data_IF_347913003550
#
_entry.id   IF_347913003550
#
_cell.length_a   1.000
_cell.length_b   1.000
_cell.length_c   1.000
_cell.angle_alpha   90.00
_cell.angle_beta   90.00
_cell.angle_gamma   90.00
#
_symmetry.space_group_name_H-M   'P 1'
#
loop_
_entity.id
_entity.type
_entity.pdbx_description
1 polymer ?
#
# COMPACT_ATOMS: atom_id res chain seq x y z
N UNK A 1 11.50 32.74 -21.21
CA UNK A 1 12.56 32.71 -20.49
C UNK A 1 11.85 32.98 -18.56
N UNK A 2 11.44 32.04 -17.97
CA UNK A 2 11.00 31.71 -16.74
C UNK A 2 11.20 30.55 -16.12
N UNK A 3 12.33 30.28 -15.31
CA UNK A 3 12.54 29.48 -14.67
C UNK A 3 12.30 29.30 -13.38
N UNK A 4 11.24 28.24 -12.90
CA UNK A 4 10.78 27.97 -11.35
C UNK A 4 11.66 27.88 -10.40
N UNK A 5 11.83 28.31 -9.17
CA UNK A 5 13.04 28.22 -8.89
C UNK A 5 13.17 27.15 -8.05
N UNK A 6 14.29 26.49 -8.20
CA UNK A 6 14.98 25.27 -7.42
C UNK A 6 15.21 25.12 -5.89
N UNK A 7 14.13 25.57 -5.07
CA UNK A 7 14.16 25.81 -3.76
C UNK A 7 12.57 25.12 -3.15
N UNK A 8 12.87 23.80 -3.02
CA UNK A 8 12.27 23.22 -2.25
C UNK A 8 12.66 21.10 -1.73
N UNK A 9 13.70 21.70 -2.05
CA UNK A 9 14.47 19.74 -2.14
C UNK A 9 15.22 19.84 -0.83
N UNK A 10 15.55 20.72 -0.46
CA UNK A 10 16.85 20.94 0.75
C UNK A 10 15.94 20.40 2.43
N UNK A 11 14.65 20.50 2.28
CA UNK A 11 14.25 20.80 3.69
C UNK A 11 13.52 19.17 3.85
N UNK A 12 13.69 18.28 2.77
CA UNK A 12 13.18 16.78 3.72
C UNK A 12 14.03 15.86 4.21
N UNK A 13 14.01 15.58 5.39
CA UNK A 13 15.04 14.97 6.51
C UNK A 13 15.24 13.80 5.65
N UNK A 14 15.19 13.58 4.62
CA UNK A 14 16.13 12.44 3.77
C UNK A 14 16.59 12.55 2.72
N UNK A 15 17.83 12.98 2.72
CA UNK A 15 18.91 12.96 2.28
C UNK A 15 19.26 11.67 1.22
N UNK A 16 18.25 11.84 -0.10
CA UNK A 16 18.59 10.53 -1.18
C UNK A 16 19.69 10.96 -1.90
N UNK A 17 21.23 10.20 -1.66
CA UNK A 17 22.21 10.12 -2.17
C UNK A 17 22.15 9.95 -3.35
N UNK A 18 21.69 10.08 -4.05
CA UNK A 18 21.54 9.43 -5.74
C UNK A 18 23.13 9.62 -6.40
N UNK A 19 23.46 8.49 -6.37
CA UNK A 19 24.80 8.23 -7.04
C UNK A 19 24.86 8.15 -8.97
N UNK A 20 25.27 9.50 -9.44
CA UNK A 20 25.53 9.98 -10.55
C UNK A 20 24.34 10.46 -11.20
N UNK A 21 24.31 11.61 -12.30
CA UNK A 21 23.40 12.11 -13.21
C UNK A 21 22.00 12.61 -13.29
N UNK A 22 21.45 13.12 -12.61
CA UNK A 22 20.38 13.21 -12.02
C UNK A 22 19.65 13.37 -12.26
N UNK A 23 19.48 14.00 -13.77
CA UNK A 23 18.69 14.61 -14.70
C UNK A 23 17.75 13.69 -15.42
N UNK A 24 19.13 12.43 -15.87
CA UNK A 24 17.90 11.23 -16.53
C UNK A 24 17.31 10.28 -15.88
N UNK A 25 17.69 10.12 -14.62
CA UNK A 25 16.72 9.32 -13.60
C UNK A 25 15.52 9.54 -13.13
N UNK A 26 15.48 11.02 -12.70
CA UNK A 26 14.02 11.47 -12.53
C UNK A 26 12.99 11.33 -13.86
N UNK A 27 13.46 11.56 -15.03
CA UNK A 27 12.69 11.36 -16.11
C UNK A 27 11.84 10.26 -16.40
N UNK A 28 12.95 9.41 -16.34
CA UNK A 28 12.49 7.19 -16.10
C UNK A 28 11.54 7.32 -14.86
N UNK A 29 11.28 7.77 -13.84
CA UNK A 29 10.65 7.33 -12.63
C UNK A 29 8.90 8.41 -12.96
N UNK A 30 9.48 9.45 -13.69
CA UNK A 30 7.72 10.47 -13.57
C UNK A 30 7.40 9.12 -15.39
N UNK A 31 8.23 8.55 -16.04
CA UNK A 31 7.67 7.84 -17.30
C UNK A 31 7.01 6.36 -16.54
N UNK A 32 7.79 5.77 -15.63
CA UNK A 32 7.18 4.59 -14.70
C UNK A 32 6.03 4.67 -13.78
N UNK A 33 5.91 6.19 -13.69
CA UNK A 33 4.63 6.43 -12.55
C UNK A 33 3.59 6.19 -13.42
N UNK A 34 3.29 6.95 -14.52
CA UNK A 34 2.92 7.21 -15.30
C UNK A 34 2.06 6.21 -15.98
N UNK A 35 3.32 5.26 -16.34
CA UNK A 35 2.80 3.80 -17.02
C UNK A 35 1.74 2.99 -16.12
N UNK A 36 1.68 3.38 -14.51
CA UNK A 36 0.93 2.32 -13.60
C UNK A 36 1.64 1.50 -13.66
N UNK A 37 2.98 0.55 -14.28
CA UNK A 37 3.55 -0.61 -13.96
C UNK A 37 4.48 -0.67 -12.95
N UNK A 38 4.01 -1.26 -11.53
CA UNK A 38 4.40 -1.44 -10.73
C UNK A 38 5.91 -2.15 -10.91
N UNK A 39 6.25 -3.10 -11.64
CA UNK A 39 7.18 -3.81 -11.41
C UNK A 39 8.50 -2.78 -12.43
N UNK A 40 8.04 -2.45 -13.29
CA UNK A 40 8.97 -1.02 -14.02
C UNK A 40 9.24 -0.14 -12.71
N UNK A 41 8.52 0.30 -12.47
CA UNK A 41 8.63 1.65 -10.85
C UNK A 41 9.58 0.76 -10.19
N UNK A 42 9.20 -0.36 -9.38
CA UNK A 42 10.41 -1.19 -8.22
C UNK A 42 11.59 -1.56 -8.83
N UNK A 43 11.50 -1.78 -10.21
CA UNK A 43 13.04 -2.30 -11.53
C UNK A 43 14.13 -0.80 -11.25
N UNK A 44 12.63 0.92 -11.48
CA UNK A 44 13.63 2.17 -11.54
C UNK A 44 14.55 2.47 -10.16
N UNK A 45 13.36 2.04 -9.03
CA UNK A 45 13.91 2.58 -7.84
C UNK A 45 14.55 1.98 -7.01
N UNK A 46 15.10 0.49 -7.61
CA UNK A 46 15.94 -0.33 -7.18
C UNK A 46 17.46 0.24 -7.94
N UNK A 47 17.63 0.50 -9.12
CA UNK A 47 18.36 1.25 -10.13
C UNK A 47 18.76 2.30 -9.76
N UNK A 48 18.32 3.44 -8.84
CA UNK A 48 18.78 5.06 -8.71
C UNK A 48 19.18 4.91 -7.24
N UNK A 49 18.49 3.95 -6.24
CA UNK A 49 18.26 3.71 -4.53
C UNK A 49 19.95 3.11 -4.77
N UNK A 50 20.10 1.90 -5.24
CA UNK A 50 21.22 0.93 -5.25
C UNK A 50 20.53 0.00 -3.82
N UNK A 51 19.32 0.11 -3.70
CA UNK A 51 18.97 -0.87 -2.49
C UNK A 51 19.15 -2.28 -2.27
N UNK A 52 19.89 -3.04 -3.53
CA UNK A 52 20.05 -4.44 -3.24
C UNK A 52 21.76 -4.58 -3.56
N UNK A 53 22.34 -3.51 -3.90
CA UNK A 53 23.59 -3.64 -3.87
C UNK A 53 24.99 -3.29 -2.70
N UNK A 54 24.48 -3.10 -1.77
CA UNK A 54 25.04 -2.81 -0.53
C UNK A 54 23.82 -3.35 0.41
N UNK A 55 24.90 -4.62 1.30
CA UNK A 55 24.69 -5.05 2.62
C UNK A 55 24.78 -4.15 3.18
N UNK A 56 24.17 -3.43 3.91
CA UNK A 56 24.78 -2.07 4.25
C UNK A 56 23.84 -2.65 5.73
N UNK A 57 25.02 -3.25 6.43
CA UNK A 57 25.14 -3.98 8.19
C UNK A 57 24.97 -2.29 8.60
N UNK A 58 23.62 -2.52 8.47
CA UNK A 58 22.96 -1.09 9.54
C UNK A 58 23.72 -1.19 10.85
N UNK A 59 24.96 -0.63 10.92
CA UNK A 59 25.60 0.10 11.84
C UNK A 59 24.84 1.10 12.66
N UNK A 60 24.10 0.86 13.18
CA UNK A 60 23.25 2.59 14.06
C UNK A 60 23.46 1.85 15.46
N UNK A 61 24.27 2.42 16.14
CA UNK A 61 24.04 2.03 17.61
C UNK A 61 23.09 2.65 18.39
N UNK A 62 22.01 3.59 17.46
CA UNK A 62 21.25 4.08 18.40
C UNK A 62 19.95 3.61 18.49
N UNK A 63 20.07 2.70 19.57
CA UNK A 63 19.28 2.12 19.97
C UNK A 63 17.88 2.73 20.22
N UNK A 64 17.83 4.38 20.13
CA UNK A 64 16.64 4.89 20.15
C UNK A 64 15.58 5.14 18.81
N UNK A 65 16.29 4.60 18.02
CA UNK A 65 16.18 5.34 16.60
C UNK A 65 14.95 4.56 16.12
N UNK A 66 14.33 3.44 16.65
CA UNK A 66 12.93 2.85 16.50
C UNK A 66 11.76 3.16 17.09
N UNK A 67 11.95 3.94 18.40
CA UNK A 67 11.32 4.40 19.52
C UNK A 67 10.81 6.22 18.62
N UNK A 68 12.11 6.50 17.97
CA UNK A 68 11.62 8.35 17.70
C UNK A 68 10.87 8.27 16.31
N UNK A 69 11.54 6.78 15.30
CA UNK A 69 10.74 6.60 14.03
C UNK A 69 9.27 6.23 14.24
N UNK A 70 8.99 5.92 15.39
CA UNK A 70 8.12 5.01 15.27
C UNK A 70 6.82 6.53 16.08
N UNK A 71 7.09 6.80 16.85
CA UNK A 71 7.11 8.12 17.30
C UNK A 71 6.73 9.42 16.23
N UNK A 72 7.80 9.24 15.38
CA UNK A 72 7.39 10.28 14.47
C UNK A 72 6.55 10.07 12.98
N UNK A 73 6.34 8.66 12.88
CA UNK A 73 5.25 7.62 12.04
C UNK A 73 3.67 7.93 12.48
N UNK A 74 3.85 7.53 13.81
CA UNK A 74 2.51 7.29 14.69
C UNK A 74 1.93 8.98 14.98
N UNK A 75 2.35 9.93 14.87
CA UNK A 75 1.85 11.27 15.32
C UNK A 75 0.94 11.88 14.07
N UNK A 76 0.46 11.62 13.25
CA UNK A 76 -0.27 11.34 12.09
C UNK A 76 -1.68 10.62 12.79
N UNK A 77 -1.91 9.60 13.41
CA UNK A 77 -2.89 9.24 14.26
C UNK A 77 -3.49 10.19 15.40
N UNK A 78 -2.45 11.08 16.34
CA UNK A 78 -2.63 11.33 17.48
C UNK A 78 -3.42 12.94 17.31
N UNK A 79 -2.95 13.46 16.47
CA UNK A 79 -3.58 15.28 15.75
C UNK A 79 -4.24 15.52 14.36
N UNK A 80 -4.85 14.26 14.29
CA UNK A 80 -5.70 14.28 12.77
C UNK A 80 -6.99 15.29 13.10
N UNK A 81 -6.73 16.24 13.64
CA UNK A 81 -7.74 17.25 14.14
C UNK A 81 -7.92 17.91 12.86
N UNK A 82 -7.08 18.24 11.77
CA UNK A 82 -7.67 18.77 10.28
C UNK A 82 -8.30 17.85 9.59
N UNK A 83 -9.97 18.53 10.10
CA UNK A 83 -10.94 18.15 8.35
C UNK A 83 -10.12 18.33 7.86
N UNK A 84 -10.08 17.41 6.60
CA UNK A 84 -9.12 17.62 5.21
C UNK A 84 -10.40 18.56 4.44
N UNK A 85 -10.39 19.99 4.00
CA UNK A 85 -11.10 20.42 3.09
C UNK A 85 -11.27 19.79 2.03
N UNK A 86 -12.36 20.07 1.56
CA UNK A 86 -13.34 19.40 0.55
C UNK A 86 -12.27 19.59 -0.66
N UNK A 87 -11.88 18.52 -1.00
CA UNK A 87 -11.32 18.71 -2.68
C UNK A 87 -12.55 19.25 -3.59
N UNK A 88 -12.13 20.15 -4.27
CA UNK A 88 -13.30 20.62 -5.36
C UNK A 88 -12.60 19.39 -6.68
N UNK A 89 -13.27 18.73 -6.88
CA UNK A 89 -13.28 17.38 -6.85
C UNK A 89 -13.91 17.72 -8.48
N UNK A 90 -13.86 18.31 -9.76
CA UNK A 90 -14.42 17.90 -10.81
C UNK A 90 -15.40 16.89 -10.94
N UNK A 91 -16.63 16.92 -10.96
CA UNK A 91 -17.56 15.92 -11.32
C UNK A 91 -17.47 14.77 -11.81
N UNK A 92 -16.23 13.90 -11.65
CA UNK A 92 -16.23 12.16 -12.27
C UNK A 92 -17.31 11.63 -11.72
N UNK A 93 -18.09 11.26 -12.66
CA UNK A 93 -19.44 10.06 -12.36
C UNK A 93 -18.93 9.74 -10.70
N UNK A 94 -19.86 9.31 -9.84
CA UNK A 94 -19.74 8.55 -8.56
C UNK A 94 -18.47 7.00 -9.17
N UNK A 95 -17.95 6.43 -8.61
CA UNK A 95 -17.64 5.40 -9.08
C UNK A 95 -18.73 4.11 -8.44
N UNK A 96 -18.81 3.42 -9.52
CA UNK A 96 -19.72 2.59 -9.38
C UNK A 96 -19.48 0.77 -9.40
N UNK A 97 -18.82 0.06 -8.53
CA UNK A 97 -19.06 -1.85 -8.44
C UNK A 97 -20.23 -2.05 -9.38
N UNK A 98 -19.89 -2.89 -10.33
CA UNK A 98 -20.55 -3.37 -11.02
C UNK A 98 -20.57 -5.24 -10.38
N UNK A 99 -21.83 -5.74 -10.63
CA UNK A 99 -21.66 -6.91 -10.29
C UNK A 99 -20.93 -8.09 -11.26
N UNK A 100 -20.53 -7.72 -12.63
CA UNK A 100 -19.58 -8.78 -12.97
C UNK A 100 -18.46 -8.55 -12.94
N UNK A 101 -18.15 -7.50 -11.70
CA UNK A 101 -16.50 -7.31 -11.56
C UNK A 101 -16.02 -7.89 -10.41
N UNK A 102 -17.92 -8.23 -9.68
CA UNK A 102 -17.37 -8.50 -8.10
C UNK A 102 -17.44 -10.27 -8.29
N UNK A 103 -18.53 -10.91 -9.56
CA UNK A 103 -18.13 -12.08 -9.58
C UNK A 103 -16.91 -12.93 -10.65
N UNK A 104 -16.32 -11.88 -11.57
CA UNK A 104 -15.03 -12.02 -11.93
C UNK A 104 -13.91 -12.26 -10.46
N UNK A 105 -14.06 -11.21 -9.60
CA UNK A 105 -13.01 -11.14 -8.25
C UNK A 105 -13.82 -12.18 -7.67
N UNK A 106 -14.47 -13.02 -7.54
CA UNK A 106 -14.55 -13.93 -6.57
C UNK A 106 -14.32 -15.23 -7.53
N UNK A 107 -14.17 -15.48 -8.75
CA UNK A 107 -13.61 -16.03 -9.36
C UNK A 107 -12.42 -16.46 -9.66
N UNK A 108 -11.60 -15.29 -9.32
CA UNK A 108 -9.97 -14.96 -9.43
C UNK A 108 -9.55 -15.52 -8.32
N UNK A 109 -10.39 -15.70 -6.90
CA UNK A 109 -9.82 -16.38 -5.23
C UNK A 109 -9.30 -17.53 -5.73
N UNK A 110 -7.65 -17.27 -4.76
CA UNK A 110 -6.92 -18.59 -5.00
C UNK A 110 -7.53 -19.45 -3.63
N UNK A 111 -7.12 -20.47 -3.52
CA UNK A 111 -7.23 -21.14 -2.35
C UNK A 111 -6.47 -21.22 -1.19
N UNK A 112 -6.71 -20.56 -0.16
CA UNK A 112 -6.21 -19.91 0.59
C UNK A 112 -6.48 -20.75 2.14
N UNK A 113 -6.31 -20.25 3.53
CA UNK A 113 -6.82 -20.70 4.81
C UNK A 113 -8.16 -20.25 4.57
N UNK A 114 -8.84 -20.52 5.32
CA UNK A 114 -9.99 -19.74 6.04
C UNK A 114 -10.13 -18.35 6.68
N UNK A 115 -10.99 -17.79 7.02
CA UNK A 115 -10.79 -16.41 7.68
C UNK A 115 -11.40 -16.83 8.93
N UNK A 116 -11.81 -15.57 9.69
CA UNK A 116 -12.13 -16.08 11.31
C UNK A 116 -13.39 -16.44 11.12
N UNK A 117 -14.11 -16.44 9.95
CA UNK A 117 -15.58 -16.71 10.08
C UNK A 117 -15.54 -18.48 8.98
N UNK A 118 -14.39 -18.99 9.43
CA UNK A 118 -14.18 -20.39 8.78
C UNK A 118 -14.79 -20.48 7.47
N UNK A 119 -15.00 -19.35 6.12
CA UNK A 119 -15.34 -19.54 5.01
C UNK A 119 -14.25 -19.69 4.17
N UNK A 120 -14.36 -20.96 3.79
CA UNK A 120 -12.98 -21.34 2.44
C UNK A 120 -13.07 -20.36 1.60
N UNK A 121 -12.03 -19.45 0.71
CA UNK A 121 -12.51 -18.93 -0.36
C UNK A 121 -13.17 -19.83 -1.36
N UNK A 122 -12.85 -21.42 -1.47
CA UNK A 122 -13.44 -22.02 -2.59
C UNK A 122 -14.90 -22.07 -2.60
N UNK A 123 -15.63 -21.97 -1.21
CA UNK A 123 -17.08 -22.26 -1.42
C UNK A 123 -17.19 -20.57 -1.99
N UNK A 124 -16.53 -19.46 -1.57
CA UNK A 124 -17.13 -18.06 -2.34
C UNK A 124 -17.13 -18.22 -3.91
N UNK A 125 -15.75 -18.70 -4.55
CA UNK A 125 -15.78 -18.99 -5.57
C UNK A 125 -16.70 -19.89 -6.32
N UNK A 126 -17.36 -20.58 -5.92
CA UNK A 126 -18.85 -21.89 -6.28
C UNK A 126 -20.32 -20.62 -5.93
N UNK A 127 -20.19 -20.18 -5.03
CA UNK A 127 -20.94 -19.19 -4.34
C UNK A 127 -21.15 -17.81 -5.31
N UNK A 128 -20.01 -17.81 -6.10
CA UNK A 128 -20.21 -16.61 -6.57
C UNK A 128 -21.37 -16.01 -7.71
N UNK A 129 -22.18 -16.81 -8.62
CA UNK A 129 -22.96 -15.99 -8.79
C UNK A 129 -24.19 -15.90 -8.08
N UNK A 130 -24.70 -16.56 -6.82
CA UNK A 130 -25.81 -15.97 -5.99
C UNK A 130 -25.04 -14.23 -5.00
N UNK A 131 -23.74 -14.86 -4.71
CA UNK A 131 -22.73 -13.42 -3.64
C UNK A 131 -22.84 -12.25 -4.30
N UNK A 132 -22.74 -12.42 -5.92
CA UNK A 132 -22.42 -11.01 -6.87
C UNK A 132 -23.43 -10.00 -6.34
N UNK A 133 -24.50 -10.19 -6.42
CA UNK A 133 -25.31 -9.29 -6.95
C UNK A 133 -25.50 -8.83 -4.74
N UNK A 134 -26.05 -9.67 -3.96
CA UNK A 134 -25.72 -8.85 -2.24
C UNK A 134 -24.25 -8.08 -2.17
N UNK A 135 -22.85 -8.56 -2.56
CA UNK A 135 -21.92 -7.79 -2.32
C UNK A 135 -21.59 -6.44 -2.81
N UNK A 136 -22.37 -6.63 -4.39
CA UNK A 136 -22.42 -5.45 -5.06
C UNK A 136 -22.81 -4.45 -4.49
N UNK A 137 -24.11 -4.79 -3.79
CA UNK A 137 -25.11 -4.00 -3.33
C UNK A 137 -24.66 -3.21 -1.81
N UNK A 138 -23.96 -3.96 -0.79
CA UNK A 138 -22.85 -3.57 0.15
C UNK A 138 -22.11 -2.55 -0.44
N UNK A 139 -21.05 -3.21 -1.01
CA UNK A 139 -20.28 -2.42 -1.72
C UNK A 139 -20.55 -1.07 -2.20
N UNK A 140 -21.41 -0.37 -2.91
CA UNK A 140 -21.50 0.45 -3.22
C UNK A 140 -22.77 1.57 -1.94
N UNK A 141 -23.23 1.01 -1.43
CA UNK A 141 -23.71 1.44 -0.48
C UNK A 141 -22.74 1.92 0.93
N UNK A 142 -21.57 1.27 0.79
CA UNK A 142 -20.58 1.71 1.62
C UNK A 142 -19.50 2.50 1.25
N UNK A 143 -19.55 2.29 -0.50
CA UNK A 143 -18.99 3.61 -1.07
C UNK A 143 -19.91 5.03 -0.90
N UNK A 144 -21.25 5.19 -1.04
CA UNK A 144 -22.32 5.98 -1.08
C UNK A 144 -21.99 6.86 0.57
N UNK A 145 -21.88 5.90 1.59
CA UNK A 145 -22.00 6.47 2.91
C UNK A 145 -20.61 6.32 3.47
N UNK A 146 -19.82 6.06 3.08
CA UNK A 146 -18.14 6.05 3.43
C UNK A 146 -18.32 5.43 5.02
N UNK A 147 -19.24 4.17 4.38
CA UNK A 147 -19.36 3.39 6.33
C UNK A 147 -19.16 2.13 5.84
N UNK A 148 -18.24 1.13 6.27
CA UNK A 148 -18.23 0.14 6.37
C UNK A 148 -19.01 -1.26 7.11
N UNK A 149 -19.56 -2.45 7.23
CA UNK A 149 -20.07 -3.37 7.89
C UNK A 149 -19.11 -3.36 9.09
N UNK A 150 -19.68 -3.41 10.38
CA UNK A 150 -18.62 -3.80 11.49
C UNK A 150 -17.97 -5.17 11.42
N UNK A 151 -18.88 -6.49 10.84
CA UNK A 151 -18.24 -7.51 10.76
C UNK A 151 -17.56 -7.04 9.51
N UNK A 152 -17.17 -6.56 8.63
CA UNK A 152 -15.76 -6.45 7.85
C UNK A 152 -14.83 -6.13 8.30
N UNK A 153 -14.67 -4.93 9.80
CA UNK A 153 -13.80 -4.55 10.02
C UNK A 153 -13.02 -5.49 11.53
N UNK A 154 -13.70 -6.33 11.71
CA UNK A 154 -13.28 -7.65 12.78
C UNK A 154 -12.26 -8.29 12.04
N UNK A 155 -11.26 -8.59 13.24
CA UNK A 155 -10.41 -9.79 12.82
C UNK A 155 -10.15 -10.82 13.57
N UNK A 156 -8.84 -11.68 13.61
CA UNK A 156 -8.91 -13.13 14.56
C UNK A 156 -7.41 -12.84 14.54
N UNK A 157 -6.76 -12.45 15.97
CA UNK A 157 -5.29 -12.59 15.84
C UNK A 157 -4.81 -13.90 16.48
N UNK A 158 -4.02 -14.56 15.73
CA UNK A 158 -3.74 -15.86 16.06
C UNK A 158 -2.13 -15.61 15.82
N UNK A 159 -1.58 -15.88 17.26
CA UNK A 159 0.22 -15.89 17.56
C UNK A 159 0.77 -17.42 16.32
N UNK A 160 1.25 -16.65 15.69
CA UNK A 160 2.07 -18.20 15.25
C UNK A 160 3.74 -18.24 15.50
N UNK A 161 4.00 -19.24 16.90
CA UNK A 161 5.61 -19.42 17.00
C UNK A 161 6.57 -19.14 15.50
N UNK A 162 7.45 -18.25 15.38
CA UNK A 162 8.42 -18.27 13.81
C UNK A 162 9.30 -19.74 14.25
N UNK A 163 9.60 -20.38 13.44
CA UNK A 163 10.70 -21.18 13.52
C UNK A 163 12.18 -20.39 13.57
N UNK A 164 12.44 -21.02 14.53
CA UNK A 164 14.01 -20.21 15.32
C UNK A 164 15.25 -20.87 14.02
N UNK A 165 15.99 -19.66 13.42
CA UNK A 165 16.71 -20.04 12.28
C UNK A 165 17.87 -20.69 13.36
N UNK A 166 18.30 -21.84 13.20
CA UNK A 166 19.72 -22.91 14.04
C UNK A 166 20.30 -22.21 12.52
N UNK A 167 21.64 -22.00 12.83
CA UNK A 167 22.68 -21.90 12.21
C UNK A 167 23.48 -23.15 12.07
N UNK A 168 23.15 -24.15 11.21
CA UNK A 168 24.14 -25.35 11.29
C UNK A 168 25.90 -24.79 11.20
N UNK A 169 26.57 -24.65 12.31
CA UNK A 169 28.20 -24.77 11.87
C UNK A 169 28.29 -25.88 10.76
N UNK A 170 29.16 -26.03 9.38
CA UNK A 170 30.06 -26.83 9.36
C UNK A 170 31.07 -27.66 9.51
#
# INVERSE_FOLDING_TARGET
>A
MSSLPRQCWDQLPIKFKFGGSQQSNMLFLYASLLSWDSKKLWSNLNLITQYKSAKQEAQCDDTTLPDRLNYFYARFDRDNTTTPAPLSCDEDPPFVIKEHDVRCSLGKLRDKAAGPDNIKPRLLRNCRSQLASVLCFIFNWSLETSTVPICFKRSTIILVPKKVFTFKSK
#
